data_IF_965622486931
#
_entry.id   IF_965622486931
#
_cell.length_a   1.000
_cell.length_b   1.000
_cell.length_c   1.000
_cell.angle_alpha   90.00
_cell.angle_beta   90.00
_cell.angle_gamma   90.00
#
_symmetry.space_group_name_H-M   'P 1'
#
loop_
_entity.id
_entity.type
_entity.pdbx_description
1 polymer ?
#
# COMPACT_ATOMS: atom_id res chain seq x y z
N UNK A 1 -5.32 -13.49 5.39
CA UNK A 1 -4.59 -12.25 4.69
C UNK A 1 -5.38 -10.99 5.13
N UNK A 2 -4.56 -10.17 5.87
CA UNK A 2 -5.39 -8.84 5.93
C UNK A 2 -5.34 -7.72 4.56
N UNK A 3 -6.13 -7.30 3.99
CA UNK A 3 -6.27 -6.29 3.02
C UNK A 3 -6.00 -5.00 3.22
N UNK A 4 -5.22 -4.30 2.68
CA UNK A 4 -4.98 -2.52 2.90
C UNK A 4 -5.46 -2.07 1.13
N UNK A 5 -5.48 -0.71 1.37
CA UNK A 5 -5.49 0.48 0.52
C UNK A 5 -4.68 1.63 0.69
N UNK A 6 -3.75 1.33 -0.15
CA UNK A 6 -2.37 2.59 0.07
C UNK A 6 -3.12 3.53 -0.93
N UNK A 7 -3.50 4.76 -0.36
CA UNK A 7 -3.13 5.96 -1.25
C UNK A 7 -1.89 6.63 -1.22
N UNK A 8 -1.08 7.12 -2.18
CA UNK A 8 0.45 7.48 -2.10
C UNK A 8 0.35 8.74 -2.53
N UNK A 9 1.39 9.69 -1.67
CA UNK A 9 1.79 10.62 -2.64
C UNK A 9 3.44 10.94 -2.30
N UNK A 10 4.08 11.10 -3.68
CA UNK A 10 5.27 11.39 -3.77
C UNK A 10 5.60 12.41 -3.46
N UNK A 11 6.73 12.90 -2.32
CA UNK A 11 7.47 13.50 -1.41
C UNK A 11 8.10 14.34 -2.84
N UNK A 12 8.58 15.75 -2.41
CA UNK A 12 9.94 16.30 -3.79
C UNK A 12 10.41 15.87 -4.31
N UNK A 13 11.53 14.75 -3.12
CA UNK A 13 12.28 14.18 -3.80
C UNK A 13 11.85 12.91 -4.71
N UNK A 14 10.33 12.43 -4.60
CA UNK A 14 10.12 11.01 -5.17
C UNK A 14 10.18 11.95 -6.47
N UNK A 15 9.41 13.05 -6.53
CA UNK A 15 8.70 13.76 -7.39
C UNK A 15 10.11 14.25 -8.84
N UNK A 16 11.01 14.63 -7.80
CA UNK A 16 12.38 14.69 -8.80
C UNK A 16 12.93 13.47 -9.25
N UNK A 17 13.13 12.23 -8.94
CA UNK A 17 13.77 11.56 -9.19
C UNK A 17 12.40 10.23 -9.32
N UNK A 18 11.57 10.63 -10.01
CA UNK A 18 10.31 10.31 -10.51
C UNK A 18 10.75 8.85 -11.68
N UNK A 19 11.64 9.09 -12.32
CA UNK A 19 11.85 8.32 -13.05
C UNK A 19 12.55 6.96 -12.77
N UNK A 20 13.11 7.08 -11.87
CA UNK A 20 13.67 6.00 -10.78
C UNK A 20 12.75 5.22 -10.11
N UNK A 21 10.86 5.81 -9.96
CA UNK A 21 9.90 5.41 -9.26
C UNK A 21 9.78 3.75 -10.00
N UNK A 22 9.46 3.04 -11.35
CA UNK A 22 9.67 1.80 -11.49
C UNK A 22 10.58 0.69 -10.66
N UNK A 23 11.93 1.30 -9.86
CA UNK A 23 12.47 0.48 -9.76
C UNK A 23 12.06 0.63 -8.02
N UNK A 24 11.87 1.59 -7.73
CA UNK A 24 11.54 1.82 -6.19
C UNK A 24 10.40 0.95 -6.13
N UNK A 25 9.39 0.47 -6.66
CA UNK A 25 8.15 -0.12 -6.83
C UNK A 25 8.32 -1.73 -6.99
N UNK A 26 9.80 -1.67 -7.25
CA UNK A 26 9.60 -3.28 -7.42
C UNK A 26 10.51 -3.59 -6.56
N UNK A 27 11.27 -2.68 -5.77
CA UNK A 27 12.23 -3.41 -4.51
C UNK A 27 10.94 -2.99 -3.33
N UNK A 28 9.90 -2.17 -3.55
CA UNK A 28 9.01 -2.27 -2.55
C UNK A 28 7.76 -3.77 -2.44
N UNK A 29 7.63 -3.98 -3.77
CA UNK A 29 7.02 -5.11 -3.94
C UNK A 29 7.73 -6.36 -3.38
N UNK A 30 8.91 -7.05 -3.46
CA UNK A 30 9.88 -7.57 -3.05
C UNK A 30 10.02 -7.58 -2.06
N UNK A 31 10.50 -6.61 -0.91
CA UNK A 31 10.01 -6.25 0.59
C UNK A 31 9.06 -6.61 0.99
N UNK A 32 7.57 -6.78 0.62
CA UNK A 32 6.65 -7.30 1.32
C UNK A 32 6.47 -8.25 1.00
N UNK A 33 6.85 -8.64 -0.11
CA UNK A 33 6.92 -10.54 -0.45
C UNK A 33 8.11 -11.17 0.55
N UNK A 34 8.78 -10.51 1.33
CA UNK A 34 9.64 -11.19 1.72
C UNK A 34 9.08 -11.21 3.45
N UNK A 35 8.26 -10.23 3.49
CA UNK A 35 7.35 -10.12 4.49
C UNK A 35 6.29 -10.82 4.76
N UNK A 36 5.82 -11.71 3.85
CA UNK A 36 5.07 -12.56 3.83
C UNK A 36 3.49 -11.95 3.43
N UNK A 37 3.71 -11.14 2.47
CA UNK A 37 2.11 -10.06 2.01
C UNK A 37 2.76 -10.25 0.77
N UNK A 38 2.36 -9.59 -0.52
CA UNK A 38 2.07 -8.71 -1.79
C UNK A 38 1.55 -7.58 -2.09
N UNK A 39 1.75 -7.07 -2.90
CA UNK A 39 1.57 -5.92 -4.07
C UNK A 39 0.29 -6.35 -5.31
N UNK A 40 -1.14 -6.34 -4.77
CA UNK A 40 -2.05 -7.27 -5.62
C UNK A 40 -2.49 -6.08 -6.67
N UNK A 41 -2.49 -5.03 -6.70
CA UNK A 41 -3.04 -3.52 -7.61
C UNK A 41 -2.10 -2.66 -7.50
N UNK A 42 -1.74 -2.06 -8.65
CA UNK A 42 -0.99 -0.93 -9.07
C UNK A 42 -1.23 0.27 -9.64
N UNK A 43 -1.47 1.27 -9.50
CA UNK A 43 -2.16 2.44 -10.36
C UNK A 43 -1.54 3.77 -10.53
N UNK A 44 -0.76 4.55 -11.20
CA UNK A 44 -0.72 5.80 -11.04
C UNK A 44 -1.96 6.30 -11.23
N UNK A 45 -2.40 7.58 -10.12
CA UNK A 45 -3.79 8.18 -10.19
C UNK A 45 -3.57 9.72 -11.00
N UNK A 46 -4.37 10.58 -11.20
CA UNK A 46 -4.29 11.80 -11.47
C UNK A 46 -5.21 11.99 -10.02
N UNK A 47 -5.01 13.62 -9.68
CA UNK A 47 -5.88 14.21 -8.73
C UNK A 47 -4.95 13.84 -7.21
N UNK A 48 -5.74 14.19 -6.25
CA UNK A 48 -5.56 14.04 -4.71
C UNK A 48 -4.31 13.09 -4.56
N UNK A 49 -3.91 12.05 -5.29
CA UNK A 49 -2.97 11.33 -4.89
C UNK A 49 -2.72 10.55 -5.60
N UNK A 50 -0.90 10.49 -5.71
CA UNK A 50 -0.45 9.95 -7.03
C UNK A 50 -0.40 8.48 -7.26
N UNK A 51 -0.14 7.64 -6.69
CA UNK A 51 -0.57 6.65 -6.79
C UNK A 51 -1.30 5.80 -5.71
N UNK A 52 -2.05 4.17 -6.05
CA UNK A 52 -2.86 3.65 -5.62
C UNK A 52 -2.66 2.27 -5.53
N UNK A 53 -2.50 2.02 -4.75
CA UNK A 53 -1.90 0.01 -4.67
C UNK A 53 -2.99 -0.37 -3.65
N UNK A 54 -3.52 -1.66 -3.84
CA UNK A 54 -4.01 -2.67 -2.90
C UNK A 54 -3.11 -3.64 -2.72
N UNK A 55 -2.74 -3.89 -1.16
CA UNK A 55 -1.72 -4.87 -0.47
C UNK A 55 -2.32 -5.72 -0.03
N UNK A 56 -1.92 -7.37 0.56
CA UNK A 56 -2.04 -7.63 1.42
C UNK A 56 -1.26 -8.02 2.65
N UNK A 57 -0.97 -8.27 3.78
CA UNK A 57 -0.28 -8.80 4.57
C UNK A 57 -0.64 -9.52 5.79
N UNK A 58 0.22 -10.13 6.17
CA UNK A 58 -0.17 -11.20 7.39
C UNK A 58 -1.49 -11.11 8.27
N UNK A 59 -0.78 -9.39 9.00
CA UNK A 59 -1.57 -8.65 10.10
C UNK A 59 -0.99 -7.52 9.70
N UNK A 60 -1.81 -6.31 10.86
CA UNK A 60 -1.68 -4.97 10.63
C UNK A 60 0.37 -4.97 10.98
N UNK A 61 0.59 -4.87 12.25
CA UNK A 61 1.86 -4.95 12.62
C UNK A 61 2.78 -5.03 11.75
N UNK A 62 2.64 -6.02 10.64
CA UNK A 62 3.52 -6.20 9.64
C UNK A 62 3.31 -5.23 8.52
N UNK A 63 2.40 -4.72 8.07
CA UNK A 63 1.57 -3.62 7.18
C UNK A 63 2.48 -2.50 8.09
N UNK A 64 2.01 -1.90 9.25
CA UNK A 64 2.76 -0.60 9.62
C UNK A 64 4.60 -1.00 9.58
N UNK A 65 5.08 -1.83 9.67
CA UNK A 65 6.71 -2.29 9.22
C UNK A 65 6.66 -1.75 7.99
N UNK A 66 6.38 -2.06 7.02
CA UNK A 66 6.39 -2.41 6.02
C UNK A 66 5.97 -0.98 5.54
N UNK A 67 5.06 -0.12 5.55
CA UNK A 67 5.31 1.26 5.67
C UNK A 67 6.12 2.49 6.09
N UNK A 68 6.38 1.71 7.35
CA UNK A 68 7.65 2.60 8.05
C UNK A 68 8.61 2.99 6.99
N UNK A 69 8.79 1.29 6.51
CA UNK A 69 10.41 1.35 5.59
C UNK A 69 10.32 2.19 4.82
N UNK A 70 9.10 2.15 4.36
CA UNK A 70 8.66 2.99 2.77
C UNK A 70 9.08 4.44 2.74
N UNK A 71 8.61 4.65 4.45
CA UNK A 71 8.50 6.11 4.42
C UNK A 71 9.84 6.78 5.41
N UNK A 72 10.59 5.97 5.79
CA UNK A 72 12.17 6.36 5.93
C UNK A 72 12.83 6.37 4.34
N UNK A 73 12.60 5.90 3.58
CA UNK A 73 13.21 5.95 2.26
C UNK A 73 13.31 7.77 1.92
N UNK A 74 11.87 8.26 2.07
CA UNK A 74 11.64 9.55 1.92
C UNK A 74 11.30 10.01 0.91
N UNK A 75 10.84 8.68 0.11
CA UNK A 75 10.23 8.73 -1.50
C UNK A 75 8.94 9.26 -1.96
N UNK A 76 7.59 8.83 -0.55
CA UNK A 76 6.71 8.73 -0.62
C UNK A 76 5.98 9.08 0.54
N UNK A 77 4.61 9.63 0.36
CA UNK A 77 4.04 9.52 2.01
C UNK A 77 2.69 8.53 1.94
N UNK A 78 1.93 8.13 2.67
CA UNK A 78 1.30 6.99 2.01
C UNK A 78 -0.12 7.10 3.02
N UNK A 79 -1.28 7.22 2.80
CA UNK A 79 -2.70 7.01 3.61
C UNK A 79 -3.01 5.91 3.28
N UNK A 80 -2.77 4.99 4.33
CA UNK A 80 -3.07 3.17 3.60
C UNK A 80 -4.32 2.96 4.97
N UNK A 81 -5.60 2.84 4.12
CA UNK A 81 -6.80 1.96 4.77
C UNK A 81 -6.23 0.97 5.13
N UNK A 82 -7.30 0.45 6.05
CA UNK A 82 -7.64 -1.09 6.11
C UNK A 82 -9.02 -1.64 5.62
N UNK A 83 -8.61 -2.36 4.82
CA UNK A 83 -10.08 -2.65 3.83
C UNK A 83 -10.00 -3.97 4.09
N UNK A 84 -11.75 -4.02 3.87
CA UNK A 84 -12.45 -5.44 4.14
C UNK A 84 -12.82 -5.75 2.34
N UNK A 85 -12.72 -6.76 1.62
CA UNK A 85 -12.99 -7.19 0.37
C UNK A 85 -14.66 -7.51 0.39
N UNK A 86 -15.03 -7.35 -0.52
CA UNK A 86 -16.98 -7.95 -0.21
C UNK A 86 -17.11 -8.85 -0.03
N UNK A 87 -16.31 -9.77 0.42
CA UNK A 87 -16.85 -11.17 0.98
C UNK A 87 -16.74 -10.92 2.70
N UNK A 88 -15.84 -10.36 3.10
CA UNK A 88 -15.93 -10.06 4.04
C UNK A 88 -16.70 -8.97 4.71
N UNK A 89 -17.28 -7.92 4.09
CA UNK A 89 -18.10 -6.83 3.76
C UNK A 89 -19.32 -7.66 4.13
N UNK A 90 -19.88 -8.35 2.97
CA UNK A 90 -21.03 -9.38 3.61
C UNK A 90 -21.09 -10.07 4.89
N UNK A 91 -20.23 -10.96 5.23
CA UNK A 91 -20.14 -11.41 6.60
C UNK A 91 -20.25 -10.32 7.28
N UNK A 92 -19.95 -9.41 7.87
CA UNK A 92 -19.66 -8.16 8.61
C UNK A 92 -20.74 -7.90 8.80
N UNK A 93 -21.92 -7.73 7.78
CA UNK A 93 -23.41 -7.06 7.76
C UNK A 93 -24.06 -8.35 7.98
N UNK A 94 -24.12 -9.53 7.68
CA UNK A 94 -24.60 -10.53 8.02
C UNK A 94 -24.96 -10.83 9.84
N UNK A 95 -23.92 -10.27 10.19
CA UNK A 95 -23.69 -10.07 12.11
C UNK A 95 -24.98 -9.14 12.29
N UNK A 96 -25.22 -7.87 11.60
CA UNK A 96 -26.05 -7.00 11.92
C UNK A 96 -27.37 -7.21 12.18
N UNK A 97 -27.82 -6.93 13.94
CA UNK A 97 -29.46 -7.54 14.18
C UNK A 97 -30.25 -6.93 13.78
#
# INVERSE_FOLDING_TARGET
>A
MATYIALCNWTDKGAQQVKDSPKRFDAAKKLLREMGGDIKQFYLTMGDFDLVAVAEAPDDAVMARFLMQLGMLGNVRTHTLKAFPESAYREIVATLS
#
